data_IF_530267773278
#
_entry.id   IF_530267773278
#
_cell.length_a   1.000
_cell.length_b   1.000
_cell.length_c   1.000
_cell.angle_alpha   90.00
_cell.angle_beta   90.00
_cell.angle_gamma   90.00
#
_symmetry.space_group_name_H-M   'P 1'
#
loop_
_entity.id
_entity.type
_entity.pdbx_description
1 polymer ?
#
# COMPACT_ATOMS: atom_id res chain seq x y z
N UNK A 1 -18.96 4.26 -5.93
CA UNK A 1 -18.31 5.62 -4.87
C UNK A 1 -18.26 6.64 -5.83
N UNK A 2 -19.19 7.60 -5.07
CA UNK A 2 -19.14 9.12 -5.93
C UNK A 2 -18.30 9.60 -5.52
N UNK A 3 -17.99 11.01 -6.78
CA UNK A 3 -16.98 11.85 -6.33
C UNK A 3 -17.17 12.97 -4.64
N UNK A 4 -18.13 12.97 -4.25
CA UNK A 4 -18.62 13.86 -3.24
C UNK A 4 -18.42 12.14 -1.96
N UNK A 5 -18.53 11.59 -2.07
CA UNK A 5 -18.34 10.23 -0.69
C UNK A 5 -17.03 10.66 -0.46
N UNK A 6 -15.92 10.85 -1.27
CA UNK A 6 -13.90 10.84 -0.64
C UNK A 6 -14.07 12.17 0.32
N UNK A 7 -14.96 13.57 -0.17
CA UNK A 7 -14.81 14.96 1.08
C UNK A 7 -15.48 14.32 1.72
N UNK A 8 -16.87 13.73 2.30
CA UNK A 8 -17.63 13.38 3.07
C UNK A 8 -16.87 12.35 3.86
N UNK A 9 -15.94 11.56 3.88
CA UNK A 9 -15.67 10.42 4.43
C UNK A 9 -14.03 11.18 5.02
N UNK A 10 -13.63 12.18 4.45
CA UNK A 10 -12.78 13.46 4.77
C UNK A 10 -12.76 14.04 6.26
N UNK A 11 -14.20 14.32 5.85
CA UNK A 11 -14.76 15.27 7.53
C UNK A 11 -15.25 14.71 8.15
N UNK A 12 -15.74 13.26 7.99
CA UNK A 12 -16.54 12.35 8.88
C UNK A 12 -15.57 11.58 9.61
N UNK A 13 -14.15 12.14 10.51
CA UNK A 13 -13.14 11.88 10.92
C UNK A 13 -13.56 10.23 12.46
N UNK A 14 -14.93 10.79 12.89
CA UNK A 14 -15.33 9.79 13.46
C UNK A 14 -16.89 9.43 13.14
N UNK A 15 -17.63 8.50 13.44
CA UNK A 15 -18.76 8.32 13.30
C UNK A 15 -19.14 7.04 14.27
N UNK A 16 -19.81 7.51 15.31
CA UNK A 16 -20.23 6.78 16.53
C UNK A 16 -19.47 6.52 17.86
N UNK A 17 -18.66 7.37 17.79
CA UNK A 17 -17.13 6.95 18.50
C UNK A 17 -16.41 6.18 18.15
N UNK A 18 -16.37 6.13 16.84
CA UNK A 18 -15.49 4.86 16.20
C UNK A 18 -14.47 5.87 15.48
N UNK A 19 -13.40 5.69 15.21
CA UNK A 19 -12.69 6.36 14.10
C UNK A 19 -12.37 5.28 12.75
N UNK A 20 -12.44 6.30 11.69
CA UNK A 20 -12.53 5.61 10.59
C UNK A 20 -11.21 5.93 9.82
N UNK A 21 -10.65 4.29 9.52
CA UNK A 21 -9.36 3.97 8.96
C UNK A 21 -9.50 3.72 7.27
N UNK A 22 -9.04 4.51 6.18
CA UNK A 22 -9.14 4.26 5.07
C UNK A 22 -8.21 2.85 4.94
N UNK A 23 -8.95 1.97 4.14
CA UNK A 23 -7.88 0.87 3.32
C UNK A 23 -7.10 1.07 2.46
N UNK A 24 -6.76 2.21 1.64
CA UNK A 24 -5.96 2.84 0.60
C UNK A 24 -5.15 3.53 1.71
N UNK A 25 -4.99 3.69 2.59
CA UNK A 25 -3.87 5.02 2.75
C UNK A 25 -2.84 3.62 4.34
N UNK A 26 -2.16 4.40 4.36
CA UNK A 26 -1.16 3.83 5.40
C UNK A 26 -1.45 3.45 6.80
N UNK A 27 -1.21 2.58 8.11
CA UNK A 27 -1.96 2.73 9.05
C UNK A 27 -2.73 2.16 9.38
N UNK A 28 -3.38 1.05 8.21
CA UNK A 28 -4.40 0.53 8.36
C UNK A 28 -3.55 -0.87 9.55
N UNK A 29 -3.85 -1.07 10.61
CA UNK A 29 -4.27 -2.28 11.74
C UNK A 29 -5.23 -3.25 11.62
N UNK A 30 -5.15 -4.14 10.91
CA UNK A 30 -6.20 -5.87 11.31
C UNK A 30 -5.77 -6.44 12.41
N UNK A 31 -6.88 -6.67 13.34
CA UNK A 31 -6.56 -7.85 14.29
C UNK A 31 -5.70 -8.80 14.29
N UNK A 32 -4.44 -9.40 14.40
CA UNK A 32 -3.79 -10.75 14.01
C UNK A 32 -2.97 -11.48 15.11
N UNK A 33 -3.99 -12.44 14.76
CA UNK A 33 -3.64 -13.95 15.57
C UNK A 33 -1.92 -13.93 15.39
N UNK A 34 -1.45 -14.88 17.04
CA UNK A 34 -0.29 -14.97 17.28
C UNK A 34 0.85 -15.96 15.67
N UNK A 35 -0.24 -16.36 15.31
CA UNK A 35 0.05 -17.12 14.13
C UNK A 35 -0.02 -16.53 13.17
N UNK A 36 -0.59 -15.52 12.79
CA UNK A 36 -0.69 -14.43 11.43
C UNK A 36 0.63 -13.70 11.35
N UNK A 37 1.09 -13.18 12.83
CA UNK A 37 2.05 -12.50 13.24
C UNK A 37 3.30 -13.08 13.12
N UNK A 38 3.76 -13.93 13.08
CA UNK A 38 4.81 -14.70 12.77
C UNK A 38 4.85 -14.94 11.49
N UNK A 39 4.01 -15.51 11.00
CA UNK A 39 4.15 -15.57 9.22
C UNK A 39 4.25 -14.00 8.83
N UNK A 40 4.10 -12.75 9.53
CA UNK A 40 4.38 -11.86 8.93
C UNK A 40 5.69 -11.39 8.90
N UNK A 41 6.55 -11.58 10.25
CA UNK A 41 7.62 -11.45 10.74
C UNK A 41 8.63 -12.07 10.02
N UNK A 42 8.42 -13.50 9.64
CA UNK A 42 9.24 -14.55 8.33
C UNK A 42 8.85 -14.17 7.22
N UNK A 43 8.01 -13.46 6.78
CA UNK A 43 7.87 -12.88 5.28
C UNK A 43 8.42 -11.41 5.41
N UNK A 44 8.54 -10.61 6.40
CA UNK A 44 9.60 -9.49 6.12
C UNK A 44 11.05 -9.95 5.82
N UNK A 45 11.22 -11.04 6.65
CA UNK A 45 12.60 -11.49 6.61
C UNK A 45 13.09 -12.31 5.29
N UNK A 46 12.21 -12.71 5.03
CA UNK A 46 11.93 -12.97 3.39
C UNK A 46 12.09 -12.38 2.20
N UNK A 47 11.14 -11.63 2.65
CA UNK A 47 10.77 -10.55 0.94
C UNK A 47 11.71 -9.91 1.49
N UNK A 48 12.55 -8.97 2.79
CA UNK A 48 13.44 -7.87 2.89
C UNK A 48 14.64 -7.45 1.63
N UNK A 49 15.22 -8.54 1.12
CA UNK A 49 16.00 -8.32 -0.34
C UNK A 49 14.82 -7.94 -1.01
N UNK A 50 13.54 -8.18 -1.61
CA UNK A 50 13.39 -7.94 -2.61
C UNK A 50 12.52 -6.39 -2.73
N UNK A 51 12.16 -6.21 -1.30
CA UNK A 51 11.70 -5.18 -0.99
C UNK A 51 12.27 -4.06 -1.33
N UNK A 52 14.03 -4.01 -0.93
CA UNK A 52 15.17 -3.07 -1.09
C UNK A 52 15.16 -3.24 -2.89
N UNK A 53 15.43 -4.22 -3.60
CA UNK A 53 15.82 -4.10 -4.85
C UNK A 53 14.32 -3.20 -5.59
N UNK A 54 13.33 -3.56 -5.18
CA UNK A 54 12.49 -3.01 -5.88
C UNK A 54 12.19 -1.63 -5.19
N UNK A 55 12.59 -0.95 -4.01
CA UNK A 55 12.90 0.46 -4.00
C UNK A 55 14.06 0.77 -4.64
N UNK A 56 14.61 0.32 -5.19
CA UNK A 56 16.24 1.17 -5.97
C UNK A 56 15.27 0.95 -7.05
N UNK A 57 14.32 -0.11 -8.13
CA UNK A 57 14.39 0.27 -9.36
C UNK A 57 13.00 1.51 -9.40
N UNK A 58 12.02 1.31 -8.16
CA UNK A 58 10.89 2.34 -8.30
C UNK A 58 11.51 3.99 -7.10
N UNK A 59 12.53 4.23 -7.35
CA UNK A 59 12.81 5.02 -5.86
C UNK A 59 12.55 6.54 -6.69
N UNK A 60 12.10 6.65 -7.74
CA UNK A 60 11.37 7.97 -8.04
C UNK A 60 9.96 8.18 -8.11
N UNK A 61 9.33 6.91 -7.79
CA UNK A 61 7.43 6.58 -7.93
C UNK A 61 7.31 6.26 -6.35
N UNK A 62 8.12 5.49 -5.54
CA UNK A 62 7.59 5.09 -4.23
C UNK A 62 8.45 6.03 -3.32
N UNK A 63 7.72 6.03 -2.28
CA UNK A 63 8.55 6.74 -1.17
C UNK A 63 8.68 5.19 0.16
N UNK A 64 8.09 4.18 -0.27
CA UNK A 64 8.54 2.73 0.92
C UNK A 64 7.85 1.56 -0.06
N UNK A 65 8.69 0.19 0.39
CA UNK A 65 7.89 -0.71 -0.01
C UNK A 65 8.70 -1.48 1.28
N UNK A 66 7.18 -2.48 1.47
CA UNK A 66 7.31 -3.06 2.68
C UNK A 66 6.46 -4.19 2.35
N UNK A 67 6.45 -5.40 3.18
CA UNK A 67 5.07 -6.27 2.74
C UNK A 67 4.15 -6.38 3.89
N UNK A 68 2.84 -6.69 3.01
CA UNK A 68 1.80 -6.42 3.34
C UNK A 68 0.90 -7.41 3.72
N UNK A 69 0.53 -7.45 4.60
CA UNK A 69 -1.12 -8.41 5.26
C UNK A 69 -1.86 -8.17 4.71
N UNK A 70 -2.79 -6.81 4.35
CA UNK A 70 -3.77 -6.78 3.56
C UNK A 70 -4.02 -7.38 2.39
N UNK A 71 -3.41 -7.98 1.62
CA UNK A 71 -3.48 -8.41 0.65
C UNK A 71 -3.73 -9.92 0.89
N UNK A 72 -4.55 -10.95 -0.21
CA UNK A 72 -4.69 -12.03 -0.14
C UNK A 72 -4.73 -12.80 -1.88
N UNK A 73 -4.92 -12.00 -2.80
CA UNK A 73 -5.06 -12.51 -4.15
C UNK A 73 -4.21 -12.02 -4.93
N UNK A 74 -3.78 -10.50 -4.45
CA UNK A 74 -3.17 -9.43 -5.34
C UNK A 74 -1.35 -9.63 -5.03
N UNK A 75 -0.78 -9.88 -5.93
CA UNK A 75 0.79 -9.81 -5.71
C UNK A 75 1.54 -8.54 -5.25
N UNK A 76 0.67 -7.34 -5.38
CA UNK A 76 1.16 -6.33 -4.71
C UNK A 76 0.01 -5.05 -4.87
N UNK A 77 -0.02 -3.94 -3.99
CA UNK A 77 -0.67 -2.85 -3.90
C UNK A 77 -0.12 -1.55 -3.37
N UNK A 78 -0.60 -0.83 -4.43
CA UNK A 78 -0.15 1.07 -4.12
C UNK A 78 -0.70 1.34 -2.62
N UNK A 79 -0.25 2.27 -2.12
CA UNK A 79 -1.05 2.96 -0.80
C UNK A 79 -0.21 4.00 -1.07
N UNK A 80 -1.38 5.06 -0.74
CA UNK A 80 -0.90 6.69 -0.22
C UNK A 80 -0.64 6.62 1.72
N UNK A 81 0.01 7.56 1.52
CA UNK A 81 0.67 8.40 3.24
C UNK A 81 -0.80 8.74 3.68
N UNK A 82 -1.06 8.57 5.21
CA UNK A 82 -2.06 8.61 5.82
C UNK A 82 -2.85 10.42 5.61
N UNK A 83 -1.94 11.41 5.43
CA UNK A 83 -2.16 12.31 5.48
C UNK A 83 -2.54 12.94 4.27
N UNK A 84 -2.04 12.12 3.43
CA UNK A 84 -2.18 12.58 1.69
C UNK A 84 -3.55 12.55 1.15
N UNK A 85 -3.54 13.11 -0.54
CA UNK A 85 -4.59 12.61 -1.00
C UNK A 85 -4.36 11.80 -1.40
N UNK A 86 -5.90 10.51 -1.08
CA UNK A 86 -6.14 8.93 -1.88
C UNK A 86 -5.73 9.27 -3.70
N UNK A 87 -5.56 8.38 -3.58
CA UNK A 87 -6.05 8.22 -5.53
C UNK A 87 -7.09 8.20 -6.41
N UNK A 88 -8.14 8.00 -5.73
CA UNK A 88 -9.33 8.43 -6.18
C UNK A 88 -9.66 9.66 -6.13
N UNK A 89 -9.16 10.57 -5.03
CA UNK A 89 -9.42 11.59 -5.05
C UNK A 89 -8.27 12.67 -5.76
N UNK A 90 -7.47 12.52 -6.15
CA UNK A 90 -6.28 12.70 -7.06
C UNK A 90 -6.61 12.93 -8.69
N UNK A 91 -7.48 11.66 -9.17
CA UNK A 91 -8.19 11.36 -9.96
C UNK A 91 -9.32 12.25 -10.28
N UNK A 92 -9.98 12.64 -9.37
CA UNK A 92 -11.31 13.70 -9.69
C UNK A 92 -11.23 14.84 -9.44
N UNK A 93 -9.65 15.22 -9.06
CA UNK A 93 -9.35 16.65 -9.08
C UNK A 93 -8.29 16.96 -10.09
N UNK A 94 -7.83 15.70 -10.72
CA UNK A 94 -7.34 15.99 -11.80
C UNK A 94 -7.64 16.31 -12.92
N UNK A 95 -9.61 15.39 -13.05
CA UNK A 95 -10.60 15.56 -13.94
C UNK A 95 -11.15 17.28 -13.71
N UNK A 96 -11.16 17.91 -12.28
CA UNK A 96 -11.59 19.22 -12.22
C UNK A 96 -11.22 20.60 -12.76
N UNK A 97 -9.58 19.87 -12.06
CA UNK A 97 -8.43 21.07 -12.45
C UNK A 97 -7.29 20.68 -12.79
N UNK A 98 -7.12 21.30 -13.74
CA UNK A 98 -5.44 20.47 -14.43
C UNK A 98 -3.92 20.78 -14.37
N UNK A 99 -4.02 21.92 -12.97
CA UNK A 99 -3.03 22.90 -12.20
C UNK A 99 -3.17 21.98 -11.25
N UNK A 100 -1.78 21.91 -10.81
CA UNK A 100 -0.72 22.14 -9.70
C UNK A 100 -0.75 19.74 -9.56
N UNK A 101 0.45 19.58 -10.10
CA UNK A 101 0.93 18.10 -9.67
C UNK A 101 1.55 18.17 -7.77
N UNK A 102 0.98 17.95 -7.35
CA UNK A 102 1.13 17.65 -5.90
C UNK A 102 1.83 16.18 -5.86
N UNK A 103 2.95 16.40 -5.84
CA UNK A 103 3.80 15.23 -5.39
C UNK A 103 2.84 14.30 -4.31
N UNK A 104 2.51 13.20 -4.53
CA UNK A 104 2.06 12.15 -3.00
C UNK A 104 2.75 11.35 -3.18
N UNK A 105 3.14 10.84 -2.16
CA UNK A 105 4.11 9.81 -1.64
C UNK A 105 3.10 8.77 -1.82
N UNK A 106 3.60 7.78 -2.27
CA UNK A 106 2.76 6.76 -2.67
C UNK A 106 4.11 5.30 -1.64
N UNK A 107 3.30 4.30 -1.48
CA UNK A 107 4.36 2.84 -1.05
C UNK A 107 3.72 2.31 -1.36
N UNK A 108 4.87 0.60 -1.77
CA UNK A 108 3.85 -0.44 -2.42
C UNK A 108 3.82 -1.34 -1.62
N UNK A 109 3.09 -1.93 -1.39
CA UNK A 109 2.89 -3.13 -0.04
C UNK A 109 3.04 -4.88 -1.38
N UNK A 110 3.75 -5.82 -0.99
CA UNK A 110 4.13 -7.16 -1.64
C UNK A 110 3.33 -7.94 -0.65
N UNK A 111 2.40 -8.90 -1.62
CA UNK A 111 1.95 -10.37 -0.94
C UNK A 111 2.53 -10.97 -0.90
N UNK A 112 2.86 -11.96 0.81
CA UNK A 112 4.12 -12.45 0.71
C UNK A 112 3.90 -14.35 -0.10
N UNK A 113 2.65 -14.54 0.04
CA UNK A 113 2.07 -15.94 -0.30
C UNK A 113 1.63 -15.98 -1.74
N UNK A 114 1.58 -14.59 -2.34
CA UNK A 114 1.46 -14.90 -3.78
C UNK A 114 2.51 -15.34 -4.71
N UNK A 115 2.10 -16.43 -5.70
CA UNK A 115 3.16 -17.50 -6.50
C UNK A 115 3.90 -16.21 -7.27
N UNK A 116 3.82 -15.35 -8.30
CA UNK A 116 4.73 -14.24 -8.63
C UNK A 116 5.45 -13.58 -8.20
N UNK A 117 4.93 -13.43 -6.60
CA UNK A 117 6.01 -12.46 -5.82
C UNK A 117 7.43 -13.68 -4.92
N UNK A 118 6.90 -15.03 -4.88
CA UNK A 118 7.79 -16.21 -5.06
C UNK A 118 8.46 -16.03 -5.99
N UNK A 119 8.05 -16.73 -7.46
CA UNK A 119 8.93 -16.45 -8.60
C UNK A 119 9.64 -15.22 -8.82
N UNK A 120 9.85 -14.37 -8.52
CA UNK A 120 10.13 -12.93 -8.52
C UNK A 120 11.05 -12.92 -7.28
N UNK A 121 10.93 -13.55 -6.54
CA UNK A 121 12.34 -14.12 -5.67
C UNK A 121 12.74 -15.18 -6.07
N UNK A 122 12.69 -15.78 -6.48
CA UNK A 122 13.35 -17.20 -6.66
C UNK A 122 14.24 -16.97 -7.84
N UNK A 123 13.49 -16.46 -8.92
CA UNK A 123 14.13 -16.41 -10.48
C UNK A 123 15.07 -15.33 -11.01
N UNK A 124 15.49 -14.67 -9.58
CA UNK A 124 16.60 -13.83 -9.52
C UNK A 124 18.01 -14.48 -8.99
N UNK A 125 17.69 -15.89 -8.82
CA UNK A 125 18.82 -16.37 -8.30
C UNK A 125 19.74 -17.62 -8.71
N UNK A 126 18.61 -17.37 -10.05
CA UNK A 126 19.05 -18.73 -11.25
C UNK A 126 19.97 -17.23 -12.49
N UNK A 127 20.11 -16.06 -12.11
CA UNK A 127 20.96 -15.44 -13.51
C UNK A 127 22.80 -15.59 -12.73
N UNK A 128 23.17 -16.55 -12.79
CA UNK A 128 24.86 -16.18 -12.66
C UNK A 128 24.98 -16.98 -13.89
#
# INVERSE_FOLDING_TARGET
MEPIDEYCVQQLKASGGKTSVSVTKEGLELAEDEEETKKQEEGKTKFENLCKIMKVILEKEVEKVVVSHRLVTSPCCIVTSTCGRTASMERIMKAQAPRENATVGYSAGDDPDHPIIEALAEGRGRRE
#
